data_IF_866231014650
#
_entry.id   IF_866231014650
#
_cell.length_a   1.000
_cell.length_b   1.000
_cell.length_c   1.000
_cell.angle_alpha   90.00
_cell.angle_beta   90.00
_cell.angle_gamma   90.00
#
_symmetry.space_group_name_H-M   'P 1'
#
loop_
_entity.id
_entity.type
_entity.pdbx_description
1 polymer ?
#
# COMPACT_ATOMS: atom_id res chain seq x y z
N UNK A 1 -16.86 -36.45 -12.35
CA UNK A 1 -16.52 -37.95 -12.54
C UNK A 1 -16.42 -38.02 -10.74
N UNK A 2 -17.51 -38.91 -9.98
CA UNK A 2 -17.22 -38.85 -8.83
C UNK A 2 -16.10 -40.04 -8.06
N UNK A 3 -14.54 -39.40 -7.74
CA UNK A 3 -13.71 -39.97 -7.52
C UNK A 3 -14.37 -40.62 -6.13
N UNK A 4 -13.26 -42.12 -5.95
CA UNK A 4 -13.99 -42.36 -4.79
C UNK A 4 -13.32 -41.92 -3.52
N UNK A 5 -13.91 -41.52 -2.16
CA UNK A 5 -12.88 -41.55 -0.75
C UNK A 5 -11.84 -42.10 -0.83
N UNK A 6 -11.88 -43.39 -0.97
CA UNK A 6 -10.69 -44.08 -0.76
C UNK A 6 -9.67 -43.82 -1.84
N UNK A 7 -10.11 -43.45 -3.52
CA UNK A 7 -9.00 -43.37 -4.39
C UNK A 7 -8.25 -41.92 -4.15
N UNK A 8 -8.88 -41.41 -3.51
CA UNK A 8 -8.45 -39.76 -2.75
C UNK A 8 -7.63 -39.72 -1.62
N UNK A 9 -7.76 -40.91 -0.99
CA UNK A 9 -7.00 -41.21 0.75
C UNK A 9 -5.46 -41.94 -0.27
N UNK A 10 -5.64 -42.95 -1.21
CA UNK A 10 -4.39 -43.34 -1.79
C UNK A 10 -3.95 -42.51 -2.81
N UNK A 11 -4.20 -42.10 -3.42
CA UNK A 11 -3.33 -40.73 -3.90
C UNK A 11 -2.56 -39.98 -3.50
N UNK A 12 -3.82 -39.32 -2.48
CA UNK A 12 -2.91 -38.26 -1.26
C UNK A 12 -1.89 -39.27 -0.74
N UNK A 13 -1.60 -40.52 0.05
CA UNK A 13 -1.12 -41.77 -0.02
C UNK A 13 0.59 -41.21 -0.39
N UNK A 14 0.31 -41.80 -1.17
CA UNK A 14 1.48 -42.03 -2.75
C UNK A 14 2.24 -40.28 -3.13
N UNK A 15 1.62 -39.36 -2.69
CA UNK A 15 2.06 -38.10 -2.55
C UNK A 15 2.53 -37.39 -1.11
N UNK A 16 2.67 -38.22 -0.04
CA UNK A 16 2.91 -38.02 1.10
C UNK A 16 4.48 -37.22 1.09
N UNK A 17 4.86 -35.91 1.70
CA UNK A 17 6.09 -35.47 2.06
C UNK A 17 7.37 -36.20 2.60
N UNK A 18 8.57 -36.47 2.31
CA UNK A 18 9.43 -36.90 3.26
C UNK A 18 9.50 -36.15 4.78
N UNK A 19 9.88 -36.30 5.79
CA UNK A 19 9.94 -35.89 7.18
C UNK A 19 10.36 -34.28 7.10
N UNK A 20 9.61 -33.80 7.49
CA UNK A 20 9.39 -32.30 7.69
C UNK A 20 8.95 -31.35 6.68
N UNK A 21 8.82 -31.89 5.17
CA UNK A 21 8.11 -31.14 4.37
C UNK A 21 6.39 -31.42 4.66
N UNK A 22 5.69 -29.89 4.25
CA UNK A 22 4.33 -29.89 4.31
C UNK A 22 3.51 -29.20 2.89
N UNK A 23 2.73 -29.96 2.35
CA UNK A 23 1.90 -30.13 0.87
C UNK A 23 0.65 -29.43 1.20
N UNK A 24 0.32 -28.75 0.70
CA UNK A 24 -1.11 -27.74 0.38
C UNK A 24 -1.65 -28.69 -0.66
N UNK A 25 -3.05 -29.11 0.02
CA UNK A 25 -3.82 -29.76 -0.45
C UNK A 25 -4.82 -29.28 -1.14
N UNK A 26 -5.38 -29.03 -2.65
CA UNK A 26 -6.51 -28.39 -2.58
C UNK A 26 -7.37 -28.90 -4.07
N UNK A 27 -8.71 -28.41 -4.35
CA UNK A 27 -9.53 -29.00 -5.22
C UNK A 27 -9.05 -27.83 -6.05
N UNK A 28 -9.05 -28.02 -7.52
CA UNK A 28 -9.10 -27.14 -8.40
C UNK A 28 -9.84 -28.01 -9.87
N UNK A 29 -10.69 -27.47 -10.45
CA UNK A 29 -11.81 -28.11 -11.31
C UNK A 29 -11.78 -29.92 -11.51
N UNK A 30 -12.09 -29.84 -9.85
CA UNK A 30 -12.84 -31.40 -9.62
C UNK A 30 -11.48 -32.48 -9.19
N UNK A 31 -10.02 -31.88 -9.51
CA UNK A 31 -8.82 -32.63 -9.29
C UNK A 31 -7.92 -32.24 -8.09
N UNK A 32 -7.17 -33.12 -7.34
CA UNK A 32 -6.73 -32.99 -6.24
C UNK A 32 -5.02 -32.39 -7.07
N UNK A 33 -4.91 -31.07 -6.42
CA UNK A 33 -3.59 -30.88 -7.08
C UNK A 33 -2.45 -30.37 -5.82
N UNK A 34 -1.68 -31.27 -5.80
CA UNK A 34 -0.91 -31.06 -4.33
C UNK A 34 0.44 -30.11 -5.51
N UNK A 35 0.64 -28.89 -4.04
CA UNK A 35 1.58 -27.89 -4.19
C UNK A 35 2.47 -27.87 -3.15
N UNK A 36 3.48 -28.07 -2.86
CA UNK A 36 4.63 -27.83 -1.76
C UNK A 36 4.30 -26.42 -1.14
N UNK A 37 3.50 -26.72 0.40
CA UNK A 37 3.62 -25.59 1.25
C UNK A 37 4.49 -25.34 1.57
N UNK A 38 4.98 -23.65 1.10
CA UNK A 38 5.40 -22.74 1.12
C UNK A 38 4.92 -21.90 2.24
N UNK A 39 5.43 -21.89 3.50
CA UNK A 39 4.75 -21.17 4.47
C UNK A 39 4.92 -19.73 4.14
N UNK A 40 5.73 -19.21 3.07
CA UNK A 40 6.19 -17.99 2.84
C UNK A 40 5.50 -17.81 1.24
N UNK A 41 4.82 -18.23 0.50
CA UNK A 41 4.64 -18.46 -1.01
C UNK A 41 3.67 -16.96 -0.79
N UNK A 42 2.73 -16.58 0.42
CA UNK A 42 2.36 -15.13 0.37
C UNK A 42 3.20 -13.81 0.84
N UNK A 43 4.50 -14.38 1.37
CA UNK A 43 5.77 -13.37 1.86
C UNK A 43 6.71 -13.08 0.25
N UNK A 44 6.65 -14.18 -0.98
CA UNK A 44 7.43 -14.22 -1.41
C UNK A 44 7.62 -12.84 -2.63
N UNK A 45 6.74 -11.86 -2.40
CA UNK A 45 6.75 -10.57 -3.09
C UNK A 45 7.82 -9.98 -3.08
N UNK A 46 8.61 -10.07 -1.67
CA UNK A 46 9.40 -8.78 -0.92
C UNK A 46 11.02 -9.41 -0.75
N UNK A 47 11.08 -10.68 -0.52
CA UNK A 47 12.55 -11.50 -0.48
C UNK A 47 13.61 -11.41 -0.61
N UNK A 48 13.28 -10.41 -1.77
CA UNK A 48 14.40 -10.33 -2.57
C UNK A 48 15.44 -8.66 -2.27
N UNK A 49 16.38 -8.46 -1.43
CA UNK A 49 16.73 -7.03 -0.54
C UNK A 49 16.70 -5.91 -1.80
N UNK A 50 16.98 -6.33 -2.94
CA UNK A 50 16.90 -5.44 -4.20
C UNK A 50 15.61 -4.77 -3.99
N UNK A 51 14.61 -5.74 -4.34
CA UNK A 51 12.89 -5.03 -4.34
C UNK A 51 12.67 -4.39 -3.16
N UNK A 52 13.29 -4.71 -1.92
CA UNK A 52 12.95 -4.34 -0.70
C UNK A 52 13.37 -2.91 -0.75
N UNK A 53 14.57 -2.60 -1.04
CA UNK A 53 15.55 -1.47 -1.05
C UNK A 53 14.75 -0.69 -1.62
N UNK A 54 14.64 -0.91 -2.73
CA UNK A 54 13.31 0.24 -3.71
C UNK A 54 11.86 0.41 -3.18
N UNK A 55 11.35 -0.28 -2.74
CA UNK A 55 10.26 0.01 -1.72
C UNK A 55 10.40 0.40 -0.57
N UNK A 56 11.33 0.61 0.10
CA UNK A 56 11.82 1.40 1.31
C UNK A 56 11.99 2.66 0.23
N UNK A 57 13.06 2.75 -0.42
CA UNK A 57 13.65 3.95 -1.05
C UNK A 57 12.17 5.04 -1.35
N UNK A 58 11.20 4.26 -2.09
CA UNK A 58 10.07 4.87 -2.62
C UNK A 58 9.51 5.36 -1.40
N UNK A 59 9.08 4.63 -0.48
CA UNK A 59 8.32 5.55 0.51
C UNK A 59 9.07 6.29 1.53
N UNK A 60 10.63 6.56 1.30
CA UNK A 60 11.03 7.54 1.98
C UNK A 60 10.97 9.16 0.75
N UNK A 61 10.84 8.92 0.03
CA UNK A 61 10.51 9.85 -0.84
C UNK A 61 9.27 10.43 -1.16
N UNK A 62 8.22 9.31 -0.94
CA UNK A 62 6.82 9.69 -0.39
C UNK A 62 6.60 10.69 0.77
N UNK A 63 7.60 9.93 1.81
CA UNK A 63 7.39 10.87 3.15
C UNK A 63 7.84 12.06 3.44
N UNK A 64 9.17 12.29 2.81
CA UNK A 64 9.76 13.51 2.60
C UNK A 64 8.99 14.20 1.85
N UNK A 65 7.93 14.56 0.57
CA UNK A 65 6.71 14.99 0.22
C UNK A 65 5.83 16.21 1.35
N UNK A 66 6.21 15.46 2.45
CA UNK A 66 5.37 16.02 3.59
C UNK A 66 5.85 17.32 4.34
N UNK A 67 7.19 17.07 4.37
CA UNK A 67 8.11 18.03 5.38
C UNK A 67 7.63 19.51 4.70
N UNK A 68 7.61 20.63 3.45
CA UNK A 68 7.28 21.27 3.05
C UNK A 68 5.93 21.82 2.85
N UNK A 69 5.24 21.58 2.67
CA UNK A 69 3.38 21.57 3.15
C UNK A 69 3.59 21.94 4.42
N UNK A 70 3.48 21.49 5.29
CA UNK A 70 3.63 21.49 7.12
C UNK A 70 4.36 23.06 7.29
N UNK A 71 5.41 23.18 6.73
CA UNK A 71 6.18 24.57 6.68
C UNK A 71 5.55 25.90 6.77
N UNK A 72 4.98 25.57 4.77
CA UNK A 72 4.03 26.80 4.94
C UNK A 72 2.92 26.79 5.45
N UNK A 73 2.15 25.61 5.96
CA UNK A 73 1.17 26.20 6.67
C UNK A 73 1.19 26.51 7.64
N UNK A 74 2.48 26.14 8.22
CA UNK A 74 3.14 26.90 10.19
C UNK A 74 3.29 28.30 10.09
N UNK A 75 4.17 28.06 8.88
CA UNK A 75 4.58 29.72 8.66
C UNK A 75 3.34 30.85 8.40
N UNK A 76 2.33 30.60 7.11
CA UNK A 76 1.26 30.89 7.07
C UNK A 76 0.33 31.77 8.26
N UNK A 77 0.10 30.18 8.82
CA UNK A 77 -0.82 30.20 10.55
C UNK A 77 -0.30 31.59 11.29
N UNK A 78 0.70 31.39 11.49
CA UNK A 78 1.24 32.07 12.35
C UNK A 78 1.26 33.94 11.63
N UNK A 79 1.72 33.91 10.50
CA UNK A 79 1.62 35.01 9.59
C UNK A 79 0.09 35.48 10.07
N UNK A 80 -0.83 34.72 9.61
CA UNK A 80 -2.15 35.14 10.06
C UNK A 80 -2.50 35.51 11.36
N UNK A 81 -1.99 34.86 12.46
CA UNK A 81 -2.08 35.49 13.54
C UNK A 81 -1.59 37.00 13.84
N UNK A 82 -0.24 37.05 13.66
CA UNK A 82 0.16 38.15 14.16
C UNK A 82 -0.32 39.83 13.50
N UNK A 83 -0.86 39.54 12.23
CA UNK A 83 -1.65 39.82 11.51
C UNK A 83 -3.21 40.28 11.82
N UNK A 84 -3.62 39.44 12.20
CA UNK A 84 -5.48 39.60 12.59
C UNK A 84 -5.09 40.18 13.96
N UNK A 85 -4.08 39.81 15.01
CA UNK A 85 -3.65 40.66 16.08
C UNK A 85 -3.53 42.14 15.98
N UNK A 86 -2.68 42.80 14.92
CA UNK A 86 -2.34 43.78 14.32
C UNK A 86 -3.19 44.89 13.93
N UNK A 87 -4.11 44.39 13.42
CA UNK A 87 -5.73 45.01 12.40
C UNK A 87 -6.57 44.96 13.39
N UNK A 88 -6.81 43.69 13.58
CA UNK A 88 -8.20 43.74 14.39
C UNK A 88 -7.98 44.07 15.99
N UNK A 89 -8.40 45.16 16.57
CA UNK A 89 -7.90 45.72 18.17
C UNK A 89 -9.38 44.63 18.75
N UNK A 90 -8.41 43.84 19.33
CA UNK A 90 -8.44 43.15 20.63
C UNK A 90 -10.01 42.80 21.02
N UNK A 91 -10.99 42.24 20.36
CA UNK A 91 -12.63 41.82 20.90
C UNK A 91 -11.61 40.26 20.65
N UNK A 92 -11.99 40.12 22.34
CA UNK A 92 -12.03 38.59 22.53
C UNK A 92 -12.82 37.73 21.64
N UNK A 93 -13.82 38.05 20.86
CA UNK A 93 -14.37 37.13 20.18
C UNK A 93 -14.33 36.78 18.93
N UNK A 94 -13.29 37.57 18.13
CA UNK A 94 -12.46 37.28 17.32
C UNK A 94 -11.55 36.11 17.39
N UNK A 95 -11.27 35.54 18.45
CA UNK A 95 -9.98 34.71 18.96
C UNK A 95 -10.27 33.24 19.32
N UNK A 96 -11.74 33.16 19.02
CA UNK A 96 -12.40 32.13 18.86
C UNK A 96 -12.35 31.42 16.90
N UNK A 97 -12.02 32.62 16.24
CA UNK A 97 -11.64 32.23 14.67
C UNK A 97 -10.27 31.60 14.47
N UNK A 98 -9.40 31.40 15.41
CA UNK A 98 -8.15 31.26 15.05
C UNK A 98 -7.47 29.79 15.16
N UNK A 99 -8.87 28.75 16.20
CA UNK A 99 -8.62 27.37 15.92
C UNK A 99 -9.19 26.97 14.91
N UNK A 100 -10.38 27.77 14.61
CA UNK A 100 -11.27 27.18 12.83
C UNK A 100 -11.01 27.13 12.38
N UNK A 101 -9.97 28.18 11.86
CA UNK A 101 -9.02 28.72 10.81
C UNK A 101 -7.88 27.34 11.27
N UNK A 102 -7.50 27.10 12.16
CA UNK A 102 -5.69 26.69 12.17
C UNK A 102 -6.97 25.12 11.92
N UNK A 103 -7.45 24.32 12.26
CA UNK A 103 -8.04 23.38 11.68
C UNK A 103 -8.47 22.99 10.51
N UNK A 104 -8.75 23.81 9.55
CA UNK A 104 -9.34 24.57 8.32
C UNK A 104 -7.79 24.43 7.59
N UNK A 105 -7.19 24.98 7.37
CA UNK A 105 -5.50 25.15 7.60
C UNK A 105 -4.80 23.90 7.14
N UNK A 106 -4.89 23.25 8.58
CA UNK A 106 -4.38 21.37 8.10
C UNK A 106 -5.48 20.67 7.60
N UNK A 107 -6.29 20.49 7.31
CA UNK A 107 -7.16 20.05 6.55
C UNK A 107 -7.04 20.40 5.16
N UNK A 108 -6.81 21.66 4.82
CA UNK A 108 -5.82 21.97 3.36
C UNK A 108 -4.51 21.57 3.21
N UNK A 109 -3.48 21.18 4.03
CA UNK A 109 -2.33 20.89 4.34
C UNK A 109 -2.03 19.39 3.90
N UNK A 110 -2.94 18.82 4.87
CA UNK A 110 -3.59 17.53 4.70
C UNK A 110 -3.49 17.03 3.22
N UNK A 111 -4.64 17.48 2.50
CA UNK A 111 -5.08 16.93 1.27
C UNK A 111 -3.92 17.88 0.00
N UNK A 112 -3.34 18.91 0.48
CA UNK A 112 -2.24 18.92 -0.28
C UNK A 112 -0.94 17.77 -0.31
N UNK A 113 -0.66 17.21 1.11
CA UNK A 113 0.34 16.54 0.68
C UNK A 113 -0.15 15.46 0.34
N UNK A 114 -1.32 14.77 0.31
CA UNK A 114 -2.04 13.64 -0.22
C UNK A 114 -2.11 13.92 -1.83
N UNK A 115 -2.47 14.87 -2.21
CA UNK A 115 -2.20 15.71 -3.80
C UNK A 115 -0.82 15.53 -4.34
N UNK A 116 0.18 15.64 -3.74
CA UNK A 116 1.77 15.31 -4.09
C UNK A 116 2.04 14.39 -4.18
N UNK A 117 2.03 13.19 -3.26
CA UNK A 117 2.27 11.98 -3.05
C UNK A 117 1.67 11.52 -4.30
N UNK A 118 0.35 11.34 -4.31
CA UNK A 118 -0.28 10.58 -5.84
C UNK A 118 0.50 10.90 -6.71
N UNK A 119 0.64 12.35 -6.88
CA UNK A 119 1.34 12.60 -8.43
C UNK A 119 2.56 11.73 -8.54
N UNK A 120 3.46 11.96 -7.37
CA UNK A 120 4.90 11.65 -7.28
C UNK A 120 4.83 9.76 -7.88
N UNK A 121 3.93 9.57 -6.84
CA UNK A 121 3.37 7.52 -6.87
C UNK A 121 3.03 7.71 -8.45
N UNK A 122 1.87 8.00 -8.86
CA UNK A 122 1.58 7.96 -10.44
C UNK A 122 2.74 8.19 -11.36
N UNK A 123 3.82 9.45 -11.51
CA UNK A 123 4.52 9.29 -12.46
C UNK A 123 5.67 8.99 -12.64
N UNK A 124 6.30 8.87 -11.08
CA UNK A 124 7.76 8.35 -10.58
C UNK A 124 7.79 6.71 -10.47
N UNK A 125 7.06 6.64 -9.06
CA UNK A 125 7.02 5.64 -8.67
C UNK A 125 6.60 3.98 -8.73
N UNK A 126 5.34 4.12 -9.47
CA UNK A 126 4.09 3.73 -10.11
C UNK A 126 4.91 2.45 -10.93
N UNK A 127 5.17 3.71 -12.21
CA UNK A 127 5.32 2.95 -13.46
C UNK A 127 7.03 2.05 -13.12
N UNK A 128 8.24 2.46 -12.05
CA UNK A 128 9.02 1.67 -12.00
C UNK A 128 8.81 0.37 -11.39
N UNK A 129 7.51 0.49 -10.19
CA UNK A 129 7.32 -0.77 -10.01
C UNK A 129 7.08 -2.07 -10.57
N UNK A 130 5.85 -1.32 -11.95
CA UNK A 130 5.15 -2.34 -12.48
C UNK A 130 6.12 -2.40 -13.62
N UNK A 131 7.72 -2.39 -13.83
CA UNK A 131 8.54 -2.79 -14.90
C UNK A 131 8.74 -3.97 -14.13
N UNK A 132 9.37 -3.58 -12.68
CA UNK A 132 9.68 -4.44 -11.46
C UNK A 132 9.03 -6.00 -11.59
N UNK A 133 7.53 -5.75 -11.35
CA UNK A 133 6.88 -6.28 -11.01
C UNK A 133 6.56 -7.39 -12.51
N UNK A 134 5.85 -7.08 -13.32
CA UNK A 134 6.31 -7.10 -14.38
C UNK A 134 7.71 -8.35 -15.13
N UNK A 135 8.72 -8.06 -14.54
CA UNK A 135 10.08 -8.43 -14.70
C UNK A 135 10.16 -10.03 -13.85
N UNK A 136 9.72 -9.61 -12.87
CA UNK A 136 9.83 -11.13 -11.71
C UNK A 136 8.36 -11.66 -11.41
N UNK A 137 7.11 -11.55 -12.64
CA UNK A 137 5.90 -12.46 -12.48
C UNK A 137 5.19 -12.01 -11.67
N UNK A 138 5.34 -11.24 -10.11
CA UNK A 138 5.24 -11.22 -8.92
C UNK A 138 3.71 -10.15 -9.53
N UNK A 139 2.55 -10.75 -8.76
CA UNK A 139 0.88 -10.34 -8.51
C UNK A 139 0.91 -9.28 -7.76
N UNK A 140 0.16 -7.92 -8.31
CA UNK A 140 0.15 -6.53 -7.46
C UNK A 140 -0.28 -6.93 -6.48
N UNK A 141 -1.39 -7.95 -5.82
CA UNK A 141 -1.88 -8.01 -4.47
C UNK A 141 -1.00 -8.85 -3.65
N UNK A 142 -0.19 -9.67 -3.83
CA UNK A 142 0.87 -10.32 -3.68
C UNK A 142 2.03 -9.50 -3.08
N UNK A 143 2.22 -7.86 -3.99
CA UNK A 143 2.83 -7.18 -3.18
C UNK A 143 2.41 -6.33 -2.16
N UNK A 144 1.09 -6.39 -2.07
CA UNK A 144 0.14 -5.64 -1.50
C UNK A 144 0.33 -6.55 0.06
N UNK A 145 0.24 -7.69 -0.04
CA UNK A 145 0.31 -8.32 0.98
C UNK A 145 1.76 -8.43 2.14
N UNK A 146 2.76 -8.55 1.25
CA UNK A 146 4.14 -8.21 1.93
C UNK A 146 4.51 -6.71 2.29
N UNK A 147 3.72 -5.86 1.46
CA UNK A 147 4.37 -4.30 1.88
C UNK A 147 3.65 -4.26 3.23
N UNK A 148 2.59 -5.12 3.68
CA UNK A 148 1.48 -5.02 4.83
C UNK A 148 1.95 -5.07 6.37
N UNK A 149 3.22 -6.42 5.58
CA UNK A 149 3.60 -6.81 6.69
C UNK A 149 4.82 -5.89 7.63
N UNK A 150 5.16 -4.97 6.62
CA UNK A 150 6.49 -3.68 7.20
C UNK A 150 5.67 -2.61 7.34
N UNK A 151 5.45 -1.70 8.67
CA UNK A 151 4.89 -0.89 9.18
C UNK A 151 5.67 0.38 8.81
N UNK A 152 7.18 0.47 8.38
CA UNK A 152 7.74 1.33 7.89
C UNK A 152 7.51 1.85 6.33
N UNK A 153 6.67 0.63 5.42
CA UNK A 153 6.10 1.42 4.06
C UNK A 153 4.72 1.77 4.25
N UNK A 154 3.63 1.84 5.10
CA UNK A 154 2.96 2.32 5.11
C UNK A 154 2.37 3.44 4.11
N UNK A 155 2.97 4.52 4.40
CA UNK A 155 2.61 5.52 3.28
C UNK A 155 2.73 5.19 1.88
N UNK A 156 3.72 4.51 1.48
CA UNK A 156 3.80 3.66 0.47
C UNK A 156 2.21 2.50 -0.08
N UNK A 157 1.71 1.74 1.19
CA UNK A 157 0.80 0.57 1.20
C UNK A 157 -0.40 1.21 0.91
N UNK A 158 -0.84 2.75 1.34
CA UNK A 158 -1.65 3.40 0.95
C UNK A 158 -1.61 3.96 -0.01
N UNK A 159 -1.26 4.15 -0.83
CA UNK A 159 -1.21 4.53 -2.16
C UNK A 159 -1.17 3.22 -3.32
N UNK A 160 -0.76 2.11 -2.75
CA UNK A 160 -0.81 0.89 -3.07
C UNK A 160 -2.21 0.22 -3.15
N UNK A 161 -2.69 0.11 -2.20
CA UNK A 161 -4.22 0.10 -1.62
C UNK A 161 -5.26 1.03 -2.71
N UNK A 162 -4.85 2.11 -2.90
CA UNK A 162 -5.63 2.85 -3.80
C UNK A 162 -5.41 2.49 -5.25
N UNK A 163 -4.26 2.10 -5.42
CA UNK A 163 -3.81 1.94 -6.92
C UNK A 163 -4.74 0.03 -7.20
N UNK A 164 -4.58 -0.57 -6.55
CA UNK A 164 -4.54 -1.97 -7.00
C UNK A 164 -6.20 -2.38 -7.19
N UNK A 165 -7.34 -1.74 -7.32
CA UNK A 165 -8.77 -2.19 -7.62
C UNK A 165 -9.10 -1.31 -8.80
N UNK A 166 -8.32 -0.35 -9.93
CA UNK A 166 -7.86 0.07 -10.84
C UNK A 166 -7.40 -1.37 -11.86
N UNK A 167 -7.04 -2.74 -11.44
CA UNK A 167 -6.44 -3.15 -12.48
C UNK A 167 -7.47 -4.59 -12.80
N UNK A 168 -8.34 -4.30 -12.07
CA UNK A 168 -9.77 -5.24 -12.64
C UNK A 168 -10.76 -5.15 -13.95
N UNK A 169 -10.06 -3.95 -14.85
CA UNK A 169 -11.52 -3.94 -15.81
C UNK A 169 -10.73 -5.06 -16.67
N UNK A 170 -11.11 -6.37 -16.62
CA UNK A 170 -10.69 -6.79 -18.16
C UNK A 170 -12.20 -6.56 -18.96
N UNK A 171 -11.78 -7.11 -20.47
CA UNK A 171 -13.01 -6.30 -21.07
C UNK A 171 -14.59 -6.19 -20.82
N UNK A 172 -15.01 -5.17 -21.41
CA UNK A 172 -16.25 -5.38 -21.89
C UNK A 172 -16.26 -6.22 -23.27
N UNK A 173 -16.87 -6.88 -23.46
CA UNK A 173 -16.92 -7.82 -24.60
C UNK A 173 -18.00 -6.89 -25.19
N UNK A 174 -17.41 -6.63 -26.21
CA UNK A 174 -18.67 -5.75 -27.58
C UNK A 174 -19.14 -7.24 -28.22
#
# INVERSE_FOLDING_TARGET
MYSSPFEELEQLAEHLPDEGESLLVSRRDGELVYEPFRPDELRDGIDEAYLYGRLVQANEQLNSLGALPLWVTGVSFVTLCVLGHATLSGSWQVWYLFPLLLVFSLCICFHWIRWRQEIVFQTEILPALRVELRRRRIDPYSLIAGVRQHAELRTLLEELVRWAPNTETPGKPK
#
